data_IF_313303798334
#
_entry.id   IF_313303798334
#
_cell.length_a   1.000
_cell.length_b   1.000
_cell.length_c   1.000
_cell.angle_alpha   90.00
_cell.angle_beta   90.00
_cell.angle_gamma   90.00
#
_symmetry.space_group_name_H-M   'P 1'
#
loop_
_entity.id
_entity.type
_entity.pdbx_description
1 polymer ?
#
# COMPACT_ATOMS: atom_id res chain seq x y z
N UNK A 1 -3.01 -9.38 3.05
CA UNK A 1 -2.22 -7.82 2.49
C UNK A 1 -1.23 -8.03 2.67
N UNK A 2 -0.26 -6.97 1.86
CA UNK A 2 1.15 -6.58 1.96
C UNK A 2 1.13 -6.08 3.64
N UNK A 3 2.16 -6.78 4.22
CA UNK A 3 2.52 -6.15 5.76
C UNK A 3 3.96 -5.72 5.39
N UNK A 4 4.03 -4.88 6.45
CA UNK A 4 5.61 -4.22 6.96
C UNK A 4 6.27 -5.04 6.64
N UNK A 5 6.29 -6.19 7.57
CA UNK A 5 7.23 -7.72 7.45
C UNK A 5 7.43 -8.19 6.12
N UNK A 6 6.59 -8.33 5.12
CA UNK A 6 6.77 -8.47 4.00
C UNK A 6 7.46 -7.63 2.76
N UNK A 7 7.56 -6.40 3.02
CA UNK A 7 7.97 -5.36 2.77
C UNK A 7 9.33 -5.05 3.03
N UNK A 8 9.90 -5.26 4.24
CA UNK A 8 11.32 -4.98 4.96
C UNK A 8 11.93 -6.14 5.20
N UNK A 9 11.23 -7.39 4.98
CA UNK A 9 11.59 -8.44 5.57
C UNK A 9 11.88 -9.08 6.71
N UNK A 10 12.08 -10.10 7.49
CA UNK A 10 12.00 -10.50 9.31
C UNK A 10 13.59 -10.31 9.84
N UNK A 11 13.22 -8.87 10.58
CA UNK A 11 14.73 -8.86 11.03
C UNK A 11 15.12 -9.41 11.40
N UNK A 12 14.58 -10.46 12.40
CA UNK A 12 15.29 -11.46 13.21
C UNK A 12 16.37 -12.62 12.71
N UNK A 13 16.23 -12.78 11.53
CA UNK A 13 16.49 -13.84 10.35
C UNK A 13 17.78 -13.18 9.68
N UNK A 14 17.97 -11.61 10.09
CA UNK A 14 19.23 -11.09 8.81
C UNK A 14 20.45 -11.14 9.72
N UNK A 15 21.33 -11.89 9.37
CA UNK A 15 22.72 -11.20 9.95
C UNK A 15 23.13 -10.50 9.47
N UNK A 16 22.84 -9.00 9.94
CA UNK A 16 23.47 -7.82 9.40
C UNK A 16 24.51 -7.53 10.67
N UNK A 17 25.86 -7.53 9.98
CA UNK A 17 26.93 -6.56 10.05
C UNK A 17 27.12 -5.03 10.63
N UNK A 18 27.52 -4.52 11.16
CA UNK A 18 28.00 -3.02 11.32
C UNK A 18 28.63 -2.39 10.22
N UNK A 19 29.17 -3.20 9.34
CA UNK A 19 29.93 -2.59 8.24
C UNK A 19 28.37 -2.87 7.34
N UNK A 20 27.86 -3.63 6.97
CA UNK A 20 26.21 -3.67 6.26
C UNK A 20 25.55 -2.40 6.62
N UNK A 21 25.43 -2.59 8.02
CA UNK A 21 24.48 -0.63 8.69
C UNK A 21 25.31 0.38 7.96
N UNK A 22 26.71 0.65 8.10
CA UNK A 22 27.25 1.80 7.60
C UNK A 22 27.09 1.82 6.00
N UNK A 23 27.39 0.80 5.08
CA UNK A 23 27.33 1.15 3.94
C UNK A 23 25.58 1.19 4.00
N UNK A 24 24.49 0.87 4.63
CA UNK A 24 23.03 1.39 4.15
C UNK A 24 23.11 2.68 4.10
N UNK A 25 24.06 3.36 5.43
CA UNK A 25 23.73 4.96 5.45
C UNK A 25 24.43 5.63 4.58
N UNK A 26 25.68 5.05 3.99
CA UNK A 26 26.30 5.90 2.90
C UNK A 26 25.87 5.76 1.78
N UNK A 27 24.83 5.03 1.62
CA UNK A 27 23.74 4.88 0.12
C UNK A 27 23.34 6.44 -0.10
N UNK A 28 23.33 6.12 -1.59
CA UNK A 28 22.50 7.49 -2.60
C UNK A 28 20.91 7.97 -2.14
N UNK A 29 20.80 9.20 -1.88
CA UNK A 29 19.25 9.33 -1.76
C UNK A 29 18.59 8.88 -2.63
N UNK A 30 17.10 8.21 -2.07
CA UNK A 30 16.64 7.37 -2.90
C UNK A 30 15.78 8.21 -3.70
N UNK A 31 15.84 8.00 -5.48
CA UNK A 31 14.86 8.83 -6.46
C UNK A 31 14.39 7.70 -6.97
N UNK A 32 13.70 7.92 -7.64
CA UNK A 32 12.69 7.55 -8.79
C UNK A 32 12.27 8.73 -10.44
N UNK A 33 13.20 8.77 -10.93
CA UNK A 33 12.67 9.69 -12.18
C UNK A 33 11.83 9.50 -12.96
N UNK A 34 11.17 10.90 -13.23
CA UNK A 34 10.07 11.13 -14.05
C UNK A 34 9.91 9.98 -15.45
N UNK A 35 9.33 9.62 -15.82
CA UNK A 35 8.96 8.41 -16.99
C UNK A 35 9.44 7.27 -16.80
N UNK A 36 10.18 6.71 -15.46
CA UNK A 36 10.38 5.38 -15.30
C UNK A 36 9.59 4.64 -15.13
N UNK A 37 9.82 3.26 -15.83
CA UNK A 37 8.93 2.18 -15.36
C UNK A 37 9.01 1.32 -13.96
N UNK A 38 7.55 1.79 -13.16
CA UNK A 38 7.24 1.02 -12.27
C UNK A 38 6.12 0.37 -11.94
N UNK A 39 6.18 -0.99 -10.98
CA UNK A 39 5.40 -1.61 -10.30
C UNK A 39 4.18 -0.36 -8.94
N UNK A 40 3.01 -1.03 -9.75
CA UNK A 40 2.10 -0.25 -8.61
C UNK A 40 1.19 -1.14 -7.74
N UNK A 41 1.69 -1.39 -6.48
CA UNK A 41 1.01 -2.41 -6.16
C UNK A 41 -0.05 -1.73 -4.79
N UNK A 42 -1.30 -1.85 -4.41
CA UNK A 42 -2.07 -1.64 -3.72
C UNK A 42 -2.10 -2.88 -2.56
N UNK A 43 -2.13 -2.65 -1.48
CA UNK A 43 -2.21 -3.27 -0.04
C UNK A 43 -3.07 -3.73 -0.14
N UNK A 44 -3.78 -5.06 0.25
CA UNK A 44 -4.96 -5.60 0.31
C UNK A 44 -5.64 -6.07 -1.04
N UNK A 45 -5.47 -5.49 -2.26
CA UNK A 45 -6.27 -5.56 -3.24
C UNK A 45 -5.47 -6.17 -4.07
N UNK A 46 -5.87 -6.76 -5.23
CA UNK A 46 -5.81 -7.96 -6.22
C UNK A 46 -4.82 -6.73 -7.62
N UNK A 47 -5.70 -5.34 -7.89
CA UNK A 47 -5.93 -4.68 -8.37
C UNK A 47 -5.58 -3.03 -7.89
N UNK A 48 -4.50 -2.40 -8.03
CA UNK A 48 -4.74 -0.86 -7.97
C UNK A 48 -5.88 -0.42 -8.34
N UNK A 49 -6.37 0.63 -7.64
CA UNK A 49 -7.57 1.72 -7.81
C UNK A 49 -6.78 1.80 -9.45
N UNK A 50 -8.21 2.05 -10.38
CA UNK A 50 -8.23 3.20 -11.92
C UNK A 50 -7.32 4.44 -11.42
N UNK A 51 -8.61 4.71 -10.57
CA UNK A 51 -8.17 6.25 -10.25
C UNK A 51 -6.74 6.66 -9.68
N UNK A 52 -6.26 5.65 -8.86
CA UNK A 52 -4.56 6.09 -8.58
C UNK A 52 -3.79 5.50 -9.65
N UNK A 53 -3.98 4.17 -10.49
CA UNK A 53 -3.52 4.24 -11.55
C UNK A 53 -3.15 5.64 -13.03
N UNK A 54 -4.06 6.02 -13.32
CA UNK A 54 -4.86 6.84 -13.74
C UNK A 54 -3.56 8.67 -13.40
N UNK A 55 -3.79 8.41 -12.06
CA UNK A 55 -2.91 9.50 -11.89
C UNK A 55 -1.06 9.29 -11.85
N UNK A 56 -0.74 8.48 -11.20
CA UNK A 56 0.52 7.40 -11.29
C UNK A 56 1.15 7.99 -12.97
N UNK A 57 0.25 7.69 -13.97
CA UNK A 57 0.74 7.08 -15.49
C UNK A 57 0.64 8.92 -15.32
N UNK A 58 0.57 10.04 -14.90
CA UNK A 58 0.95 11.31 -15.45
C UNK A 58 2.70 11.35 -15.56
N UNK A 59 2.67 10.37 -14.70
CA UNK A 59 4.24 11.17 -14.12
C UNK A 59 5.66 9.44 -14.15
N UNK A 60 5.22 8.63 -14.14
CA UNK A 60 5.72 7.25 -14.40
C UNK A 60 5.16 6.20 -15.28
N UNK A 61 5.37 5.11 -16.62
CA UNK A 61 5.11 3.88 -16.71
C UNK A 61 4.54 2.48 -16.01
N UNK A 62 3.29 3.43 -15.52
CA UNK A 62 2.71 2.33 -14.92
C UNK A 62 2.86 0.45 -15.58
N UNK A 63 3.22 -0.47 -14.43
CA UNK A 63 2.91 -1.58 -14.90
C UNK A 63 1.92 -1.89 -13.59
N UNK A 64 0.71 -3.01 -13.23
CA UNK A 64 0.02 -3.16 -12.58
C UNK A 64 0.33 -5.03 -11.93
N UNK A 65 1.22 -5.25 -10.36
CA UNK A 65 1.17 -6.45 -10.20
C UNK A 65 -0.24 -6.84 -9.30
N UNK A 66 -0.97 -8.28 -9.41
CA UNK A 66 -1.56 -8.52 -8.42
C UNK A 66 -0.86 -9.62 -7.32
N UNK A 67 0.38 -9.29 -7.06
CA UNK A 67 1.07 -10.34 -5.98
C UNK A 67 1.70 -11.55 -6.90
N UNK A 68 2.63 -11.92 -6.03
CA UNK A 68 3.25 -13.34 -6.52
C UNK A 68 1.97 -14.08 -5.27
N UNK A 69 1.19 -15.30 -6.13
CA UNK A 69 0.43 -16.30 -5.74
C UNK A 69 0.68 -16.60 -4.05
N UNK A 70 -0.16 -16.26 -3.06
CA UNK A 70 0.08 -16.91 -1.46
C UNK A 70 0.87 -18.23 -1.41
N UNK A 71 1.86 -17.98 -0.82
CA UNK A 71 2.33 -18.90 0.27
C UNK A 71 1.86 -20.62 -0.48
N UNK A 72 2.18 -21.35 -1.21
CA UNK A 72 1.26 -22.62 -0.97
C UNK A 72 1.49 -22.79 0.61
N UNK A 73 -0.05 -22.95 1.14
CA UNK A 73 -0.32 -23.51 2.24
C UNK A 73 -0.05 -25.16 2.23
N UNK A 74 1.24 -25.77 2.92
CA UNK A 74 1.45 -26.80 2.58
C UNK A 74 0.05 -27.99 2.73
N UNK A 75 -0.17 -28.39 1.58
CA UNK A 75 -1.67 -28.98 2.07
C UNK A 75 -1.31 -30.41 2.84
N UNK A 76 -1.12 -30.15 4.21
CA UNK A 76 -1.23 -31.29 5.38
C UNK A 76 -2.74 -32.36 4.87
N UNK A 77 -2.32 -32.91 3.67
CA UNK A 77 -3.39 -34.15 3.41
C UNK A 77 -2.44 -35.59 4.09
N UNK A 78 -2.66 -35.70 5.73
CA UNK A 78 -2.72 -36.33 6.40
C UNK A 78 -2.83 -37.84 5.71
N UNK A 79 -2.07 -38.46 4.94
CA UNK A 79 -2.49 -40.00 5.05
C UNK A 79 -1.33 -40.92 4.26
N UNK A 80 -0.68 -41.49 4.70
CA UNK A 80 0.16 -42.38 4.36
C UNK A 80 1.33 -42.78 3.77
N UNK A 81 2.50 -42.98 4.75
CA UNK A 81 4.15 -43.57 4.27
C UNK A 81 4.62 -44.10 3.07
N UNK A 82 5.44 -43.24 3.38
CA UNK A 82 6.42 -44.60 2.73
C UNK A 82 8.32 -43.47 2.82
N UNK A 83 8.82 -44.18 3.62
CA UNK A 83 10.28 -43.98 3.66
C UNK A 83 10.89 -44.15 1.86
N UNK A 84 11.52 -43.49 2.25
CA UNK A 84 13.20 -43.63 0.92
C UNK A 84 13.82 -41.99 0.67
N UNK A 85 15.27 -41.93 1.31
CA UNK A 85 16.06 -41.22 1.41
C UNK A 85 16.33 -40.42 0.11
N UNK A 86 16.66 -39.35 0.22
CA UNK A 86 17.13 -38.04 -0.82
C UNK A 86 16.51 -37.64 -1.55
N UNK A 87 15.05 -37.12 -1.18
CA UNK A 87 15.00 -35.66 -2.18
C UNK A 87 14.16 -34.47 -1.61
N UNK A 88 15.24 -33.65 -1.63
CA UNK A 88 15.11 -32.05 -1.32
C UNK A 88 13.34 -32.19 -0.99
N UNK A 89 13.33 -32.01 0.70
CA UNK A 89 12.74 -31.62 0.84
C UNK A 89 12.81 -29.81 1.02
N UNK A 90 12.39 -29.23 0.32
CA UNK A 90 12.42 -28.13 -0.37
C UNK A 90 13.20 -27.10 0.81
N UNK A 91 14.21 -26.71 1.24
CA UNK A 91 13.97 -25.30 1.63
C UNK A 91 13.16 -24.51 1.21
N UNK A 92 12.43 -24.40 1.66
CA UNK A 92 11.16 -23.60 2.03
C UNK A 92 11.63 -22.60 2.61
N UNK A 93 12.68 -21.87 1.68
CA UNK A 93 13.24 -20.79 2.53
C UNK A 93 12.73 -19.79 2.16
N UNK A 94 12.18 -19.01 3.52
CA UNK A 94 11.57 -17.87 3.33
C UNK A 94 12.33 -16.86 2.09
N UNK A 95 11.98 -16.98 1.33
CA UNK A 95 11.64 -15.97 0.04
C UNK A 95 11.30 -14.64 0.95
N UNK A 96 12.27 -13.77 1.03
CA UNK A 96 11.29 -12.35 1.73
C UNK A 96 11.15 -11.91 -0.02
N UNK A 97 9.91 -11.75 0.41
CA UNK A 97 8.78 -11.25 -0.91
C UNK A 97 9.42 -10.19 -1.35
N UNK A 98 9.73 -9.39 -0.66
CA UNK A 98 10.24 -8.46 -1.49
C UNK A 98 11.59 -8.38 -2.67
N UNK A 99 12.55 -9.34 -2.19
CA UNK A 99 12.91 -10.06 -3.26
C UNK A 99 12.28 -10.99 -4.58
N UNK A 100 11.61 -11.67 -4.27
CA UNK A 100 11.20 -12.18 -5.41
C UNK A 100 9.94 -10.92 -6.10
N UNK A 101 9.62 -9.92 -5.73
CA UNK A 101 8.61 -9.21 -5.66
C UNK A 101 9.77 -8.34 -7.07
N UNK A 102 11.19 -7.89 -6.17
CA UNK A 102 12.13 -6.96 -7.04
C UNK A 102 12.68 -7.96 -8.16
N UNK A 103 12.59 -8.95 -8.25
CA UNK A 103 13.06 -10.54 -9.58
C UNK A 103 11.96 -10.23 -9.98
N UNK A 104 10.64 -9.83 -9.96
CA UNK A 104 9.65 -10.05 -11.21
C UNK A 104 9.37 -9.10 -11.76
N UNK A 105 10.04 -7.60 -10.82
CA UNK A 105 10.37 -6.16 -11.48
C UNK A 105 11.40 -5.66 -12.63
N UNK A 106 12.68 -6.86 -11.93
CA UNK A 106 13.53 -6.32 -12.86
C UNK A 106 13.53 -7.11 -14.19
N UNK A 107 12.64 -8.44 -14.25
CA UNK A 107 12.00 -9.12 -15.50
C UNK A 107 11.26 -8.38 -16.42
N UNK A 108 10.24 -7.30 -15.83
CA UNK A 108 9.62 -6.57 -16.62
C UNK A 108 10.46 -5.27 -16.90
N UNK A 109 11.89 -4.98 -16.43
CA UNK A 109 12.54 -3.42 -16.84
C UNK A 109 12.36 -2.69 -16.15
N UNK A 110 11.67 -2.93 -14.49
CA UNK A 110 11.06 -1.88 -13.83
C UNK A 110 11.94 -1.08 -12.58
N UNK A 111 12.37 0.12 -12.70
CA UNK A 111 13.26 0.30 -12.16
C UNK A 111 12.92 0.71 -10.58
N UNK A 112 11.57 0.92 -10.23
CA UNK A 112 10.76 0.88 -8.60
C UNK A 112 9.80 0.15 -8.36
N UNK A 113 9.30 -0.27 -7.16
CA UNK A 113 7.97 -0.79 -6.85
C UNK A 113 7.45 0.74 -6.07
N UNK A 114 6.04 0.35 -6.58
CA UNK A 114 5.02 1.55 -5.62
C UNK A 114 4.54 0.87 -4.91
N UNK A 115 4.09 0.78 -3.53
CA UNK A 115 3.31 0.08 -3.01
C UNK A 115 2.57 1.01 -2.04
N UNK A 116 1.18 1.42 -2.05
CA UNK A 116 0.44 1.77 -1.27
C UNK A 116 -0.82 1.53 -0.13
N UNK A 117 -0.74 1.92 1.01
CA UNK A 117 -2.11 1.36 1.92
C UNK A 117 -3.11 2.47 1.93
N UNK A 118 -3.79 2.74 1.85
CA UNK A 118 -4.84 3.28 2.20
C UNK A 118 -6.22 3.12 3.00
N UNK A 119 -6.56 3.87 4.20
CA UNK A 119 -7.75 3.85 4.96
C UNK A 119 -8.59 5.01 5.16
N UNK A 120 -10.10 4.63 4.94
CA UNK A 120 -11.08 5.63 4.69
C UNK A 120 -11.24 5.61 6.39
N UNK A 121 -11.66 6.64 7.26
CA UNK A 121 -11.26 7.02 8.26
C UNK A 121 -13.04 8.35 8.60
N UNK A 122 -13.73 7.99 9.51
CA UNK A 122 -14.91 8.92 9.97
C UNK A 122 -14.22 9.33 11.46
N UNK A 123 -14.35 10.81 11.57
CA UNK A 123 -14.09 11.77 12.24
C UNK A 123 -15.65 12.28 13.31
N UNK A 124 -15.54 11.97 14.50
CA UNK A 124 -16.63 12.75 15.05
C UNK A 124 -16.09 13.10 16.44
N UNK A 125 -17.01 14.85 16.12
CA UNK A 125 -15.96 15.87 16.97
C UNK A 125 -16.85 15.53 18.72
N UNK A 126 -15.80 15.48 19.07
CA UNK A 126 -16.46 14.92 20.65
C UNK A 126 -16.37 16.69 21.55
N UNK A 127 -17.35 17.18 21.82
CA UNK A 127 -17.58 18.33 22.39
C UNK A 127 -16.78 18.39 23.77
N UNK A 128 -16.60 17.26 25.13
CA UNK A 128 -16.23 16.97 26.38
C UNK A 128 -14.94 17.35 26.03
N UNK A 129 -14.12 16.64 24.60
CA UNK A 129 -12.85 16.94 24.88
C UNK A 129 -12.11 17.32 24.43
N UNK A 130 -13.10 18.42 23.01
CA UNK A 130 -12.90 19.36 21.97
C UNK A 130 -11.43 18.81 21.10
N UNK A 131 -12.05 17.28 21.01
CA UNK A 131 -11.18 17.04 19.55
C UNK A 131 -12.15 16.20 19.21
N UNK A 132 -11.56 15.60 17.67
CA UNK A 132 -11.96 14.81 16.90
C UNK A 132 -11.56 12.99 17.41
N UNK A 133 -12.34 12.11 17.14
CA UNK A 133 -11.95 11.70 17.49
C UNK A 133 -12.06 10.49 16.29
N UNK A 134 -11.51 9.61 15.32
CA UNK A 134 -10.83 9.03 14.17
C UNK A 134 -11.35 7.46 14.23
N UNK A 135 -11.88 7.33 13.78
CA UNK A 135 -12.16 5.70 13.47
C UNK A 135 -12.21 5.10 12.42
N UNK A 136 -12.37 3.62 11.61
CA UNK A 136 -12.18 3.36 10.58
C UNK A 136 -13.65 3.81 9.91
N UNK A 137 -13.87 3.60 8.93
CA UNK A 137 -15.54 3.92 8.05
C UNK A 137 -16.13 2.46 8.05
N UNK A 138 -17.27 2.11 8.71
CA UNK A 138 -18.18 1.00 8.54
C UNK A 138 -18.97 1.30 7.58
N UNK A 139 -19.13 1.85 7.28
CA UNK A 139 -20.03 1.87 5.99
C UNK A 139 -21.65 2.48 6.51
N UNK A 140 -21.85 2.46 7.80
CA UNK A 140 -23.06 2.80 8.37
C UNK A 140 -23.56 4.33 8.37
N UNK A 141 -25.35 4.13 7.97
CA UNK A 141 -25.98 5.34 8.19
C UNK A 141 -25.13 6.24 8.72
N UNK A 142 -24.80 7.45 8.35
CA UNK A 142 -24.35 8.73 8.45
C UNK A 142 -26.19 9.33 9.40
N UNK A 143 -25.93 9.55 10.39
CA UNK A 143 -26.74 10.45 11.49
C UNK A 143 -26.75 11.66 11.33
N UNK A 144 -25.56 11.93 11.23
CA UNK A 144 -24.84 13.17 11.80
C UNK A 144 -23.64 13.81 10.80
N UNK A 145 -23.11 15.19 10.79
CA UNK A 145 -22.24 15.49 10.13
C UNK A 145 -21.01 14.72 10.77
N UNK A 146 -20.54 14.55 9.68
CA UNK A 146 -19.23 13.82 9.99
C UNK A 146 -17.98 14.04 8.86
N UNK A 147 -16.64 13.76 9.74
CA UNK A 147 -15.20 14.41 8.89
C UNK A 147 -15.10 13.33 8.19
N UNK A 148 -14.96 12.76 6.88
CA UNK A 148 -14.05 12.06 6.61
C UNK A 148 -12.46 12.40 6.30
N UNK A 149 -11.73 11.35 6.79
CA UNK A 149 -10.34 11.55 5.96
C UNK A 149 -9.84 10.52 5.26
N UNK A 150 -9.35 10.30 4.02
CA UNK A 150 -8.29 9.46 3.69
C UNK A 150 -6.88 9.60 4.19
N UNK A 151 -6.34 8.18 4.91
CA UNK A 151 -5.07 8.01 5.48
C UNK A 151 -4.33 7.57 3.62
N UNK A 152 -3.24 7.71 3.70
CA UNK A 152 -2.25 7.10 2.72
C UNK A 152 -1.20 7.01 2.78
N UNK A 153 -0.57 5.78 2.42
CA UNK A 153 1.07 5.69 2.78
C UNK A 153 1.57 4.96 1.90
N UNK A 154 2.56 5.33 1.75
CA UNK A 154 3.41 4.76 0.44
C UNK A 154 4.54 4.22 0.50
N UNK A 155 5.20 3.20 0.36
CA UNK A 155 6.23 2.88 0.27
C UNK A 155 6.88 2.49 -1.07
N UNK A 156 8.08 2.89 -1.61
CA UNK A 156 8.83 2.55 -2.64
C UNK A 156 9.84 1.99 -2.44
N UNK A 157 10.08 1.53 -3.24
CA UNK A 157 11.38 0.33 -3.18
C UNK A 157 12.23 0.07 -4.85
N UNK A 158 13.29 0.49 -4.68
CA UNK A 158 14.56 0.40 -5.32
C UNK A 158 14.97 -1.30 -6.50
N UNK A 159 14.74 -1.15 -7.21
CA UNK A 159 14.64 -2.81 -8.15
C UNK A 159 15.74 -3.34 -7.65
N UNK A 160 16.89 -2.61 -8.17
CA UNK A 160 18.69 -2.68 -8.57
C UNK A 160 19.09 -2.89 -7.10
N UNK A 161 19.00 -1.99 -5.90
CA UNK A 161 19.78 -1.67 -4.99
C UNK A 161 18.53 -2.66 -3.54
N UNK A 162 17.36 -2.66 -3.94
CA UNK A 162 16.64 -3.07 -2.40
C UNK A 162 16.71 -1.85 -1.65
N UNK A 163 16.74 -0.90 -1.90
CA UNK A 163 16.81 0.26 -0.52
C UNK A 163 15.61 0.28 -0.79
N UNK A 164 14.58 1.01 0.46
CA UNK A 164 13.33 1.61 0.58
C UNK A 164 13.16 2.71 0.78
N UNK A 165 12.34 3.74 0.92
CA UNK A 165 11.80 4.74 1.57
C UNK A 165 9.96 4.65 1.79
N UNK A 166 9.90 5.59 3.02
CA UNK A 166 8.60 4.88 3.20
C UNK A 166 8.08 6.95 3.64
N UNK A 167 6.86 7.02 3.02
CA UNK A 167 6.43 8.41 2.93
C UNK A 167 4.57 8.48 3.11
N UNK A 168 4.30 9.08 4.04
CA UNK A 168 2.63 10.13 4.15
C UNK A 168 2.25 10.90 4.28
N UNK A 169 1.69 11.67 3.84
CA UNK A 169 1.11 12.49 3.74
C UNK A 169 0.35 13.20 4.33
N UNK A 170 0.21 14.58 4.71
CA UNK A 170 -0.35 15.05 5.72
C UNK A 170 -2.02 14.72 5.17
N UNK A 171 -3.09 14.48 6.02
CA UNK A 171 -4.21 14.00 5.81
C UNK A 171 -4.68 14.99 5.17
N UNK A 172 -5.59 14.62 4.22
CA UNK A 172 -6.91 15.95 3.56
C UNK A 172 -8.17 15.54 4.28
N UNK A 173 -8.41 16.09 4.78
CA UNK A 173 -9.90 16.29 5.73
C UNK A 173 -11.36 16.59 5.15
N UNK A 174 -12.05 15.92 4.71
CA UNK A 174 -13.61 16.97 4.72
C UNK A 174 -14.89 16.39 5.18
N UNK A 175 -15.55 17.34 5.38
CA UNK A 175 -16.90 17.49 6.30
C UNK A 175 -17.97 16.48 5.52
N UNK A 176 -18.62 15.69 5.51
CA UNK A 176 -19.79 15.02 5.05
C UNK A 176 -20.85 15.40 5.75
N UNK A 177 -21.58 16.53 4.77
CA UNK A 177 -23.14 16.98 5.59
C UNK A 177 -23.93 15.44 5.19
N UNK A 178 -24.91 15.56 6.43
CA UNK A 178 -26.06 14.44 6.25
C UNK A 178 -26.72 14.72 5.20
N UNK A 179 -27.33 13.63 4.08
CA UNK A 179 -28.33 13.91 3.25
C UNK A 179 -29.47 14.43 3.87
N UNK A 180 -30.58 15.54 3.33
CA UNK A 180 -31.58 16.06 3.60
C UNK A 180 -33.02 15.21 3.80
N UNK A 181 -33.54 15.67 5.00
CA UNK A 181 -34.62 14.57 4.79
C UNK A 181 -35.59 14.43 4.06
N UNK A 182 -36.38 13.16 3.74
CA UNK A 182 -37.20 13.08 2.38
C UNK A 182 -36.93 12.62 0.99
N UNK A 183 -35.09 11.84 1.25
CA UNK A 183 -34.58 11.82 -0.23
C UNK A 183 -33.62 10.21 -0.11
N UNK A 184 -34.09 9.52 0.62
CA UNK A 184 -33.80 8.34 0.91
C UNK A 184 -32.14 7.27 -0.16
N UNK A 185 -33.16 7.02 -1.56
CA UNK A 185 -32.48 7.01 -2.37
C UNK A 185 -31.19 7.51 -3.24
N UNK A 186 -31.31 9.00 -3.23
CA UNK A 186 -30.29 9.90 -3.54
C UNK A 186 -29.61 10.24 -2.21
N UNK A 187 -29.74 10.04 -0.78
CA UNK A 187 -28.99 10.04 0.11
C UNK A 187 -27.47 9.54 0.17
N UNK A 188 -27.70 8.08 -0.22
CA UNK A 188 -26.77 7.51 0.21
C UNK A 188 -25.71 7.58 -1.10
N UNK A 189 -26.22 7.95 -2.43
CA UNK A 189 -25.57 8.19 -3.57
C UNK A 189 -24.90 9.57 -3.72
N UNK A 190 -25.38 10.14 -3.16
CA UNK A 190 -24.49 11.36 -2.63
C UNK A 190 -23.23 11.18 -1.64
N UNK A 191 -23.75 10.58 -0.66
CA UNK A 191 -22.19 10.41 0.24
C UNK A 191 -21.33 9.27 -0.46
N UNK A 192 -21.48 8.78 -1.25
CA UNK A 192 -20.90 7.58 -2.27
C UNK A 192 -20.25 8.76 -3.17
N UNK A 193 -20.65 9.90 -3.70
CA UNK A 193 -20.35 10.99 -4.65
C UNK A 193 -18.97 11.43 -4.03
N UNK A 194 -19.21 12.14 -2.61
CA UNK A 194 -18.68 12.47 -1.75
C UNK A 194 -17.16 12.05 -1.51
N UNK A 195 -17.37 10.82 -1.11
CA UNK A 195 -15.88 9.92 -0.67
C UNK A 195 -15.31 9.43 -1.64
N UNK A 196 -16.27 9.72 -3.04
CA UNK A 196 -15.57 9.73 -4.53
C UNK A 196 -14.76 10.54 -4.72
N UNK A 197 -15.06 11.94 -4.96
CA UNK A 197 -14.46 13.25 -4.69
C UNK A 197 -13.39 13.43 -3.89
N UNK A 198 -13.55 13.17 -2.82
CA UNK A 198 -12.77 13.16 -1.76
C UNK A 198 -11.34 12.08 -1.87
N UNK A 199 -11.63 11.14 -1.88
CA UNK A 199 -10.32 9.78 -2.90
C UNK A 199 -9.69 10.64 -3.98
N UNK A 200 -10.40 10.90 -4.85
CA UNK A 200 -9.97 11.60 -6.28
C UNK A 200 -9.00 12.80 -6.06
N UNK A 201 -9.33 13.15 -5.31
CA UNK A 201 -8.57 14.72 -4.73
C UNK A 201 -7.11 14.64 -3.60
N UNK A 202 -7.65 13.52 -2.87
CA UNK A 202 -6.26 12.97 -2.01
C UNK A 202 -5.18 12.34 -3.12
N UNK A 203 -5.77 11.09 -3.91
CA UNK A 203 -4.62 10.47 -4.93
C UNK A 203 -4.01 11.59 -5.97
N UNK A 204 -5.01 12.62 -6.72
CA UNK A 204 -3.87 13.17 -7.24
C UNK A 204 -2.79 14.25 -6.08
N UNK A 205 -3.71 14.94 -5.02
CA UNK A 205 -2.43 15.53 -4.26
C UNK A 205 -1.13 14.46 -3.95
N UNK A 206 -1.83 13.71 -3.54
CA UNK A 206 -0.67 12.91 -3.07
C UNK A 206 0.68 12.11 -3.80
N UNK A 207 -0.09 11.94 -5.21
CA UNK A 207 0.82 11.44 -6.08
C UNK A 207 1.59 12.80 -6.93
N UNK A 208 0.92 13.60 -6.38
CA UNK A 208 1.96 15.00 -7.22
C UNK A 208 3.08 14.94 -6.20
N UNK A 209 3.00 15.03 -4.79
CA UNK A 209 3.77 15.49 -3.25
C UNK A 209 4.83 14.39 -3.89
N UNK A 210 4.52 12.99 -3.96
CA UNK A 210 5.16 11.80 -4.43
C UNK A 210 6.48 12.23 -5.09
N UNK A 211 5.98 12.64 -6.38
CA UNK A 211 6.96 12.66 -7.26
C UNK A 211 7.78 14.14 -7.09
N UNK A 212 7.63 15.39 -6.04
CA UNK A 212 8.36 16.07 -6.30
C UNK A 212 9.24 16.06 -5.01
N UNK A 213 9.19 14.44 -4.18
CA UNK A 213 10.16 14.13 -3.25
C UNK A 213 10.92 13.34 -4.00
N UNK A 214 10.32 12.56 -4.52
CA UNK A 214 11.32 11.59 -5.21
C UNK A 214 11.64 11.37 -6.73
N UNK A 215 11.67 12.80 -7.54
CA UNK A 215 12.06 12.70 -8.54
C UNK A 215 13.56 12.75 -8.76
#
# INVERSE_FOLDING_TARGET
QLTDKDIFGNETTLAVSEEDIQAALEGEKFSVPLNSAVILVQSGNRAPEAIMQQEMSKYYTVATFSGIPDRQKTVTCSKDKIKDGNQDIATAENMNWMQALRYVAAKGHQKAIIVYQDTLQSGKYDAMTKNTVWSDFKNEKLTDSVSLRYLVRFTLVNVATGEWATWSPLNYENTVLPPQPGKKDSAEATTEQQISQLRQRTYASMVKDLVNRYQ
#
